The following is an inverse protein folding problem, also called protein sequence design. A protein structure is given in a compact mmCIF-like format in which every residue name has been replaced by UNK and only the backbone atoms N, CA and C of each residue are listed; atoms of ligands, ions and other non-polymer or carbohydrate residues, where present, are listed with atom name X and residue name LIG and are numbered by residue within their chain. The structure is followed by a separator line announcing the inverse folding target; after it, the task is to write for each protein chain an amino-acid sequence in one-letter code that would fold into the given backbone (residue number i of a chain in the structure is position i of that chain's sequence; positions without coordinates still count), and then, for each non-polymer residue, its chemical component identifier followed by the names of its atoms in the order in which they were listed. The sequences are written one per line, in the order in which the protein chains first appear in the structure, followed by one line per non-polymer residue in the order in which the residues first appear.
data_IF_479727313096
#
_entry.id   IF_479727313096
#
_cell.length_a   1.000
_cell.length_b   1.000
_cell.length_c   1.000
_cell.angle_alpha   90.00
_cell.angle_beta   90.00
_cell.angle_gamma   90.00
#
_symmetry.space_group_name_H-M   'P 1'
#
loop_
_entity.id
_entity.type
_entity.pdbx_description
1 polymer ?
#
# COMPACT_ATOMS: atom_id res chain seq x y z
N UNK A 1 4.66 58.27 21.15
CA UNK A 1 4.21 57.88 22.21
C UNK A 1 3.15 57.42 23.24
N UNK A 2 2.30 58.00 22.39
CA UNK A 2 0.41 57.59 22.28
C UNK A 2 0.31 56.71 22.07
N UNK A 3 0.95 56.47 20.45
CA UNK A 3 0.64 55.18 19.65
C UNK A 3 1.07 53.64 20.28
N UNK A 4 2.37 53.98 21.06
CA UNK A 4 2.67 52.75 21.63
C UNK A 4 1.95 52.42 23.05
N UNK A 5 1.39 53.09 23.73
CA UNK A 5 0.77 52.96 24.99
C UNK A 5 -0.66 52.18 24.61
N UNK A 6 -1.34 52.80 23.26
CA UNK A 6 -2.72 52.28 22.69
C UNK A 6 -1.97 51.06 21.87
N UNK A 7 -1.54 50.61 21.24
CA UNK A 7 -0.73 49.50 20.65
C UNK A 7 -0.97 48.54 21.78
N UNK A 8 0.41 48.82 23.13
CA UNK A 8 -0.09 48.02 24.21
C UNK A 8 -1.36 47.66 25.32
N UNK A 9 -2.42 48.48 25.19
CA UNK A 9 -3.59 48.44 25.32
C UNK A 9 -4.62 47.43 24.90
N UNK A 10 -4.23 47.78 23.90
CA UNK A 10 -5.40 46.62 22.77
C UNK A 10 -4.60 45.13 22.33
N UNK A 11 -3.08 45.14 22.61
CA UNK A 11 -2.67 43.68 22.87
C UNK A 11 -2.91 43.42 24.02
N UNK A 12 -2.82 43.93 25.26
CA UNK A 12 -2.93 43.29 26.96
C UNK A 12 -4.87 43.13 26.80
N UNK A 13 -5.14 44.10 26.25
CA UNK A 13 -6.62 43.72 26.53
C UNK A 13 -7.42 42.42 25.36
N UNK A 14 -6.53 41.74 24.41
CA UNK A 14 -6.78 40.90 23.65
C UNK A 14 -6.17 39.68 24.34
N UNK A 15 -5.47 40.23 25.08
CA UNK A 15 -4.66 38.34 25.49
C UNK A 15 -5.86 38.39 26.67
N UNK A 16 -5.97 39.28 27.72
CA UNK A 16 -7.05 39.08 28.80
C UNK A 16 -8.30 38.36 28.38
N UNK A 17 -8.75 38.85 27.53
CA UNK A 17 -9.99 38.74 26.60
C UNK A 17 -9.73 36.87 26.13
N UNK A 18 -8.64 36.43 25.58
CA UNK A 18 -8.39 34.82 24.96
C UNK A 18 -8.51 34.23 26.50
N UNK A 19 -7.90 34.61 27.86
CA UNK A 19 -8.22 33.50 28.96
C UNK A 19 -9.34 32.58 29.09
N UNK A 20 -10.34 33.13 29.46
CA UNK A 20 -11.11 32.49 29.14
C UNK A 20 -11.07 31.51 28.10
N UNK A 21 -11.12 31.57 26.63
CA UNK A 21 -11.24 30.48 25.86
C UNK A 21 -9.76 29.65 25.92
N UNK A 22 -8.58 30.35 26.43
CA UNK A 22 -7.57 29.55 26.22
C UNK A 22 -8.05 28.15 27.31
N UNK A 23 -8.18 28.50 28.40
CA UNK A 23 -9.19 27.88 29.79
C UNK A 23 -10.03 26.93 29.37
N UNK A 24 -11.00 27.05 28.65
CA UNK A 24 -11.80 26.39 27.88
C UNK A 24 -11.29 24.52 27.18
N UNK A 25 -10.33 25.70 26.31
CA UNK A 25 -9.88 24.79 25.20
C UNK A 25 -8.85 23.44 25.87
N UNK A 26 -8.22 23.78 26.93
CA UNK A 26 -7.30 23.26 27.62
C UNK A 26 -7.91 22.07 28.50
N UNK A 27 -9.19 22.16 28.99
CA UNK A 27 -10.08 21.22 29.75
C UNK A 27 -10.57 20.63 28.97
N UNK A 28 -10.93 21.05 27.61
CA UNK A 28 -11.38 20.00 26.46
C UNK A 28 -10.37 19.03 26.63
N UNK A 29 -9.26 19.41 25.74
CA UNK A 29 -8.18 18.54 25.62
C UNK A 29 -7.93 17.60 26.99
N UNK A 30 -8.24 18.32 28.09
CA UNK A 30 -7.34 17.20 29.37
C UNK A 30 -8.96 16.18 29.38
N UNK A 31 -10.06 16.38 28.90
CA UNK A 31 -11.33 15.52 28.99
C UNK A 31 -11.34 14.86 27.54
N UNK A 32 -11.01 15.41 26.27
CA UNK A 32 -10.50 14.34 25.34
C UNK A 32 -9.32 13.38 25.53
N UNK A 33 -8.47 13.65 26.19
CA UNK A 33 -7.59 12.86 26.77
C UNK A 33 -7.39 12.11 27.75
N UNK A 34 -8.42 12.00 28.51
CA UNK A 34 -9.08 11.00 29.53
C UNK A 34 -10.53 10.17 28.87
N UNK A 35 -10.76 10.81 28.15
CA UNK A 35 -11.92 9.84 27.84
C UNK A 35 -11.43 9.18 26.75
N UNK A 36 -10.54 9.40 25.88
CA UNK A 36 -9.37 8.35 24.51
C UNK A 36 -8.86 7.52 25.51
N UNK A 37 -8.05 7.99 26.57
CA UNK A 37 -7.95 7.02 27.55
C UNK A 37 -8.44 5.57 27.88
N UNK A 38 -9.63 6.33 28.18
CA UNK A 38 -10.79 4.98 29.05
C UNK A 38 -11.02 4.10 27.86
N UNK A 39 -11.41 5.01 26.62
CA UNK A 39 -12.16 4.33 25.19
C UNK A 39 -11.48 3.38 24.71
N UNK A 40 -10.04 4.06 24.34
CA UNK A 40 -9.29 2.95 23.93
C UNK A 40 -8.59 1.61 24.37
N UNK A 41 -8.36 2.24 25.78
CA UNK A 41 -8.06 0.54 26.73
C UNK A 41 -9.82 -0.48 26.57
N UNK A 42 -10.52 0.07 26.86
CA UNK A 42 -12.19 -0.55 26.32
C UNK A 42 -12.05 -1.12 25.20
N UNK A 43 -11.50 -0.65 24.10
CA UNK A 43 -11.22 -1.26 23.09
C UNK A 43 -10.33 -2.15 22.65
N UNK A 44 -9.16 -1.95 23.09
CA UNK A 44 -8.65 -2.69 23.73
C UNK A 44 -8.48 -4.21 23.85
N UNK A 45 -8.92 -4.41 25.06
CA UNK A 45 -9.77 -4.98 26.02
C UNK A 45 -10.58 -5.93 25.13
N UNK A 46 -11.30 -5.54 24.44
CA UNK A 46 -12.30 -6.09 23.42
C UNK A 46 -11.96 -7.08 22.54
N UNK A 47 -11.11 -6.09 21.93
CA UNK A 47 -10.49 -6.82 20.64
C UNK A 47 -9.17 -7.54 21.18
N UNK A 48 -8.42 -7.53 21.70
CA UNK A 48 -7.73 -8.97 22.65
C UNK A 48 -8.70 -9.95 23.01
N UNK A 49 -9.96 -10.03 23.89
CA UNK A 49 -10.87 -10.74 24.16
C UNK A 49 -11.14 -11.71 23.25
N UNK A 50 -11.80 -10.62 21.85
CA UNK A 50 -12.40 -11.31 20.51
C UNK A 50 -11.41 -12.16 19.86
N UNK A 51 -10.39 -12.67 20.28
CA UNK A 51 -8.84 -13.12 19.58
C UNK A 51 -8.94 -12.93 18.33
N UNK A 52 -8.88 -11.61 17.67
CA UNK A 52 -9.06 -11.35 16.65
C UNK A 52 -7.12 -10.86 16.56
N UNK A 53 -6.14 -10.90 17.83
CA UNK A 53 -4.94 -11.40 17.44
C UNK A 53 -4.25 -12.46 17.61
N UNK A 54 -5.30 -13.75 17.51
CA UNK A 54 -4.63 -14.88 17.09
C UNK A 54 -5.01 -14.91 15.54
N UNK A 55 -5.62 -14.92 14.89
CA UNK A 55 -5.70 -14.18 13.71
C UNK A 55 -4.65 -13.37 13.24
N UNK A 56 -4.70 -12.35 13.57
CA UNK A 56 -3.63 -11.42 13.43
C UNK A 56 -2.06 -12.02 13.12
N UNK A 57 -1.64 -13.10 13.85
CA UNK A 57 -0.45 -13.10 14.06
C UNK A 57 -0.26 -14.08 13.58
N UNK A 58 -1.33 -14.82 12.88
CA UNK A 58 -1.15 -16.12 11.62
C UNK A 58 -0.40 -15.76 10.31
N UNK A 59 -1.27 -14.24 10.07
CA UNK A 59 -0.92 -13.59 8.93
C UNK A 59 0.51 -13.07 8.68
N UNK A 60 1.70 -12.74 7.70
CA UNK A 60 2.54 -12.64 7.57
C UNK A 60 2.96 -11.00 7.81
N UNK A 61 1.79 -10.51 8.04
CA UNK A 61 2.20 -8.64 8.47
C UNK A 61 1.89 -8.98 9.86
N UNK A 62 1.41 -9.19 10.32
CA UNK A 62 1.13 -9.63 12.10
C UNK A 62 2.49 -10.63 12.74
N UNK A 63 2.94 -11.51 12.06
CA UNK A 63 4.08 -11.92 12.66
C UNK A 63 5.22 -10.98 12.59
N UNK A 64 5.59 -9.84 11.17
CA UNK A 64 6.60 -8.96 11.44
C UNK A 64 6.36 -7.78 12.35
N UNK A 65 4.62 -7.77 13.08
CA UNK A 65 4.69 -6.42 13.58
C UNK A 65 4.73 -7.41 14.92
N UNK A 66 4.28 -8.24 15.56
CA UNK A 66 4.44 -9.34 16.54
C UNK A 66 6.26 -9.34 17.01
N UNK A 67 7.11 -9.58 15.76
CA UNK A 67 8.31 -9.31 15.94
C UNK A 67 9.02 -8.25 16.59
N UNK A 68 8.76 -6.92 16.53
CA UNK A 68 8.48 -5.36 16.37
C UNK A 68 8.05 -5.01 18.35
N UNK A 69 7.72 -5.76 18.63
CA UNK A 69 6.43 -5.68 20.05
C UNK A 69 5.86 -4.98 19.83
N UNK A 70 4.82 -4.87 18.58
CA UNK A 70 3.61 -4.35 18.74
C UNK A 70 2.04 -5.03 18.34
N UNK A 71 1.66 -5.08 19.20
CA UNK A 71 0.06 -6.10 19.30
C UNK A 71 -0.89 -5.15 18.60
N UNK A 72 -1.79 -5.90 17.58
CA UNK A 72 -3.04 -5.51 17.19
C UNK A 72 -3.84 -4.72 18.38
N UNK A 73 -4.49 -5.32 19.44
CA UNK A 73 -4.98 -4.41 20.47
C UNK A 73 -4.28 -3.52 20.72
N UNK A 74 -3.42 -3.32 20.95
CA UNK A 74 -2.67 -2.32 21.52
C UNK A 74 -2.75 -0.68 20.15
N UNK A 75 -2.04 -1.45 18.93
CA UNK A 75 -2.59 -0.43 17.84
C UNK A 75 -4.13 0.21 17.71
N UNK A 76 -5.13 -0.33 17.74
CA UNK A 76 -6.30 -0.55 17.69
C UNK A 76 -6.85 0.11 18.61
N UNK A 77 -6.33 0.40 19.94
CA UNK A 77 -7.13 1.20 20.56
C UNK A 77 -6.13 2.46 20.86
N UNK A 78 -4.77 2.07 20.62
CA UNK A 78 -4.07 3.61 20.67
C UNK A 78 -4.45 4.29 19.24
N UNK A 79 -5.39 3.78 18.42
CA UNK A 79 -5.54 4.40 17.21
C UNK A 79 -7.24 4.84 17.94
N UNK A 80 -8.04 4.53 18.27
CA UNK A 80 -9.44 5.38 18.68
C UNK A 80 -8.80 6.16 20.05
N UNK A 81 -8.00 6.30 20.84
CA UNK A 81 -7.28 6.86 21.83
C UNK A 81 -7.01 8.58 20.91
N UNK A 82 -5.70 7.89 19.89
CA UNK A 82 -5.80 9.17 19.27
C UNK A 82 -6.91 9.47 18.44
N UNK A 83 -7.64 9.47 17.79
CA UNK A 83 -8.73 9.85 17.21
C UNK A 83 -9.61 10.68 18.12
N UNK A 84 -9.68 10.04 19.49
CA UNK A 84 -10.83 11.09 20.43
C UNK A 84 -10.14 12.18 21.00
N UNK A 85 -8.70 12.37 20.87
CA UNK A 85 -8.07 13.04 21.71
C UNK A 85 -7.58 14.27 20.03
N UNK A 86 -7.86 13.81 18.99
CA UNK A 86 -7.70 14.19 17.90
C UNK A 86 -8.68 15.23 17.84
N UNK A 87 -10.05 14.76 17.74
CA UNK A 87 -11.21 15.23 17.51
C UNK A 87 -11.40 16.76 19.14
N UNK A 88 -10.61 16.35 20.09
CA UNK A 88 -10.94 17.48 21.14
C UNK A 88 -9.43 18.57 20.88
N UNK A 89 -8.71 17.97 20.26
CA UNK A 89 -7.71 18.90 19.57
C UNK A 89 -8.57 20.18 18.68
N UNK A 90 -9.55 19.44 17.85
CA UNK A 90 -10.07 20.42 16.83
C UNK A 90 -11.04 21.16 17.47
N UNK A 91 -11.57 20.73 18.37
CA UNK A 91 -13.12 21.59 19.31
C UNK A 91 -11.86 22.57 20.17
N UNK A 92 -10.46 22.61 20.73
CA UNK A 92 -10.04 23.20 21.34
C UNK A 92 -9.51 24.49 20.10
N UNK A 93 -8.72 24.46 19.02
CA UNK A 93 -8.98 24.91 18.19
C UNK A 93 -10.05 26.17 17.88
N UNK A 94 -11.15 25.60 17.53
CA UNK A 94 -11.96 25.90 17.21
C UNK A 94 -12.64 27.29 18.49
N UNK A 95 -12.35 26.44 19.34
CA UNK A 95 -12.98 27.59 20.76
C UNK A 95 -11.55 28.63 20.87
N UNK A 96 -10.42 28.46 20.83
CA UNK A 96 -9.65 29.07 20.98
C UNK A 96 -9.40 30.82 19.97
N UNK A 97 -10.24 30.05 18.64
CA UNK A 97 -11.11 30.84 17.92
C UNK A 97 -9.76 31.91 17.44
N UNK A 98 -8.33 30.90 16.64
CA UNK A 98 -7.30 31.77 16.16
C UNK A 98 -7.79 31.96 14.96
N UNK A 99 -7.97 33.35 14.79
CA UNK A 99 -8.26 33.77 13.62
C UNK A 99 -7.47 34.13 12.44
N UNK A 100 -7.37 34.41 11.00
CA UNK A 100 -6.54 34.52 10.24
C UNK A 100 -5.58 33.14 9.75
N UNK A 101 -4.39 33.52 8.55
CA UNK A 101 -3.86 31.94 8.05
C UNK A 101 -3.36 31.17 9.35
N UNK A 102 -3.08 31.60 10.26
CA UNK A 102 -2.77 30.76 11.42
C UNK A 102 -3.50 29.92 11.80
N UNK A 103 -4.52 29.99 11.82
CA UNK A 103 -5.68 29.54 12.23
C UNK A 103 -6.13 28.79 11.32
N UNK A 104 -6.34 29.05 10.11
CA UNK A 104 -6.24 28.10 8.73
C UNK A 104 -5.71 27.32 8.59
N UNK A 105 -4.42 27.41 9.13
CA UNK A 105 -3.47 26.36 8.76
C UNK A 105 -3.62 25.32 10.23
N UNK A 106 -3.89 25.78 11.24
CA UNK A 106 -4.11 24.61 12.24
C UNK A 106 -5.15 24.15 12.10
N UNK A 107 -6.46 24.46 12.12
CA UNK A 107 -7.66 23.87 11.63
C UNK A 107 -7.42 22.60 10.65
N UNK A 108 -6.64 23.26 9.45
CA UNK A 108 -6.33 22.27 8.34
C UNK A 108 -5.47 20.91 8.69
N UNK A 109 -4.54 21.07 9.66
CA UNK A 109 -3.50 19.93 10.23
C UNK A 109 -4.31 19.37 10.97
N UNK A 110 -5.10 19.85 12.24
CA UNK A 110 -6.08 19.00 12.42
C UNK A 110 -6.65 18.20 11.96
N UNK A 111 -7.58 18.61 10.31
CA UNK A 111 -8.34 17.94 10.31
C UNK A 111 -8.02 16.94 8.93
N UNK A 112 -6.35 17.06 9.12
CA UNK A 112 -5.55 16.08 8.24
C UNK A 112 -5.40 14.93 9.32
N UNK A 113 -5.42 14.96 10.85
CA UNK A 113 -4.93 13.77 11.51
C UNK A 113 -6.05 12.41 11.57
N UNK A 114 -7.67 12.54 11.48
CA UNK A 114 -8.38 11.78 11.56
C UNK A 114 -7.99 10.82 10.45
N UNK A 115 -7.72 11.53 8.93
CA UNK A 115 -7.10 10.84 7.53
C UNK A 115 -6.50 10.01 7.80
N UNK A 116 -4.97 10.75 8.28
CA UNK A 116 -4.14 10.18 8.54
C UNK A 116 -4.01 9.01 9.36
N UNK A 117 -5.13 8.50 10.78
CA UNK A 117 -5.16 7.68 10.86
C UNK A 117 -6.01 6.95 10.62
N UNK A 118 -7.44 6.92 9.58
CA UNK A 118 -7.93 6.46 8.88
C UNK A 118 -7.45 5.43 7.95
N UNK A 119 -6.04 6.43 6.67
CA UNK A 119 -5.05 5.69 6.27
C UNK A 119 -4.21 4.29 6.98
N UNK A 120 -3.92 4.66 7.79
CA UNK A 120 -3.21 4.05 8.97
C UNK A 120 -3.45 2.47 9.37
N UNK A 121 -5.39 2.65 9.47
CA UNK A 121 -5.97 1.35 9.62
C UNK A 121 -6.15 0.81 8.28
N UNK A 122 -6.51 1.23 7.33
CA UNK A 122 -6.59 0.57 6.14
C UNK A 122 -5.38 -0.13 5.67
N UNK A 123 -4.64 0.44 5.84
CA UNK A 123 -3.37 -0.48 5.75
C UNK A 123 -3.03 -1.36 6.47
N UNK A 124 -3.09 -1.53 7.82
CA UNK A 124 -3.50 -2.35 8.51
C UNK A 124 -4.38 -3.58 8.97
N UNK A 125 -5.64 -3.13 8.73
CA UNK A 125 -6.91 -4.26 8.82
C UNK A 125 -7.05 -4.58 7.13
N UNK A 126 -6.98 -3.72 6.25
CA UNK A 126 -6.87 -3.88 4.94
C UNK A 126 -5.64 -5.22 4.51
N UNK A 127 -4.31 -4.86 5.17
CA UNK A 127 -3.55 -5.80 5.01
C UNK A 127 -3.84 -7.22 5.24
N UNK A 128 -4.04 -7.45 6.74
CA UNK A 128 -4.90 -8.71 7.13
C UNK A 128 -5.92 -9.72 6.17
N UNK A 129 -6.84 -8.14 6.10
CA UNK A 129 -8.10 -8.62 4.96
C UNK A 129 -7.48 -9.53 3.76
N UNK A 130 -6.86 -8.56 3.39
CA UNK A 130 -5.64 -9.49 1.82
C UNK A 130 -5.24 -10.45 2.38
N UNK A 131 -4.52 -10.82 3.51
CA UNK A 131 -4.05 -12.26 3.51
C UNK A 131 -4.82 -13.19 4.11
N UNK A 132 -5.80 -12.96 4.61
CA UNK A 132 -7.07 -13.83 4.78
C UNK A 132 -7.60 -14.35 3.56
N UNK A 133 -8.14 -13.26 2.95
CA UNK A 133 -9.09 -13.75 1.47
C UNK A 133 -7.88 -14.09 0.57
N UNK A 134 -6.90 -13.78 0.21
CA UNK A 134 -6.06 -14.80 -0.69
C UNK A 134 -5.45 -16.24 -0.13
N UNK A 135 -5.60 -16.06 0.88
CA UNK A 135 -5.48 -17.45 2.14
C UNK A 135 -6.43 -18.52 1.73
N UNK A 136 -7.48 -18.01 1.49
CA UNK A 136 -8.87 -19.04 2.00
C UNK A 136 -9.31 -19.13 0.03
N UNK A 137 -9.52 -18.34 -0.55
CA UNK A 137 -9.54 -18.29 -1.60
C UNK A 137 -8.07 -19.88 -2.36
N UNK A 138 -7.38 -19.53 -2.37
CA UNK A 138 -6.03 -20.37 -2.22
C UNK A 138 -5.96 -21.66 -1.64
N UNK A 139 -6.57 -22.06 -0.66
CA UNK A 139 -7.72 -23.25 0.18
C UNK A 139 -8.73 -23.74 -0.55
N UNK A 140 -9.51 -23.01 -1.04
CA UNK A 140 -10.51 -23.88 -2.15
C UNK A 140 -9.64 -23.68 -3.13
N UNK A 141 -9.54 -22.88 -3.80
CA UNK A 141 -8.78 -23.30 -5.53
C UNK A 141 -7.20 -24.38 -5.53
N UNK A 142 -6.93 -25.01 -4.56
CA UNK A 142 -5.91 -25.76 -4.02
C UNK A 142 -6.25 -27.07 -4.46
N UNK A 143 -7.26 -27.76 -3.95
CA UNK A 143 -7.81 -29.38 -4.59
C UNK A 143 -8.18 -29.63 -5.63
N UNK A 144 -8.45 -28.26 -6.74
CA UNK A 144 -8.91 -28.86 -7.75
C UNK A 144 -7.65 -28.61 -8.85
N UNK A 145 -6.51 -28.85 -8.41
CA UNK A 145 -5.22 -28.83 -9.12
C UNK A 145 -4.42 -30.27 -8.45
N UNK A 146 -3.88 -31.15 -9.14
CA UNK A 146 -3.08 -32.28 -9.24
C UNK A 146 -2.25 -31.39 -8.27
N UNK A 147 -1.60 -32.96 -7.65
CA UNK A 147 -0.50 -32.49 -6.63
C UNK A 147 0.82 -31.90 -7.14
N UNK A 148 0.97 -32.36 -8.65
CA UNK A 148 2.03 -31.72 -9.44
C UNK A 148 1.64 -30.49 -9.96
N UNK A 149 0.39 -30.00 -9.60
CA UNK A 149 0.30 -28.70 -9.87
C UNK A 149 -0.22 -27.40 -9.07
N UNK A 150 0.25 -28.30 -7.97
CA UNK A 150 0.39 -27.80 -6.69
C UNK A 150 0.81 -25.76 -6.48
N UNK A 151 1.88 -26.02 -7.44
CA UNK A 151 2.37 -24.68 -7.54
C UNK A 151 1.86 -23.75 -8.35
N UNK A 152 0.49 -23.76 -9.06
CA UNK A 152 0.15 -22.95 -10.08
C UNK A 152 -1.34 -22.42 -8.90
N UNK A 153 -1.60 -23.19 -7.79
CA UNK A 153 -2.91 -22.46 -7.17
C UNK A 153 -2.20 -21.68 -5.96
N UNK A 154 -0.94 -21.65 -5.33
CA UNK A 154 0.05 -20.83 -4.91
C UNK A 154 0.14 -19.56 -5.49
N UNK A 155 0.38 -19.99 -6.71
CA UNK A 155 1.18 -19.03 -7.50
C UNK A 155 -0.83 -17.84 -7.69
N UNK A 156 -1.42 -18.29 -7.80
CA UNK A 156 -3.11 -17.83 -8.05
C UNK A 156 -2.95 -16.89 -6.51
N UNK A 157 -2.78 -17.52 -5.47
CA UNK A 157 -3.33 -17.03 -4.55
C UNK A 157 -2.03 -15.97 -4.05
N UNK A 158 -0.65 -16.03 -4.58
CA UNK A 158 -0.14 -15.16 -4.33
C UNK A 158 -0.40 -13.53 -5.26
N UNK A 159 -1.18 -13.72 -6.31
CA UNK A 159 -1.14 -12.72 -7.41
C UNK A 159 -2.18 -12.02 -6.66
N UNK A 160 -3.36 -12.97 -6.44
CA UNK A 160 -4.69 -12.53 -5.68
C UNK A 160 -4.20 -11.89 -4.07
N UNK A 161 -3.41 -12.22 -3.45
CA UNK A 161 -2.67 -11.21 -2.49
C UNK A 161 -1.63 -10.07 -2.84
N UNK A 162 -1.41 -10.26 -3.67
CA UNK A 162 -0.51 -8.44 -4.49
C UNK A 162 -1.74 -7.97 -4.78
N UNK A 163 -2.39 -8.40 -5.97
CA UNK A 163 -3.63 -7.28 -6.18
C UNK A 163 -4.08 -6.52 -4.81
N UNK A 164 -4.50 -7.53 -4.04
CA UNK A 164 -5.57 -6.99 -2.99
C UNK A 164 -4.62 -5.90 -2.08
N UNK A 165 -3.45 -6.54 -1.93
CA UNK A 165 -2.48 -5.25 -1.04
C UNK A 165 -2.30 -4.22 -1.53
N UNK A 166 -2.04 -4.11 -3.29
CA UNK A 166 -2.30 -3.10 -3.84
C UNK A 166 -3.62 -2.17 -3.98
N UNK A 167 -4.46 -2.83 -4.00
CA UNK A 167 -6.17 -1.84 -3.43
C UNK A 167 -5.56 -1.10 -2.22
N UNK A 168 -5.65 -2.31 -1.27
CA UNK A 168 -5.23 -1.50 0.16
C UNK A 168 -4.47 -0.36 0.12
N UNK A 169 -3.70 -0.38 -0.26
CA UNK A 169 -2.37 0.72 -0.35
C UNK A 169 -2.80 1.87 -1.00
N UNK A 170 -3.62 1.74 -2.32
CA UNK A 170 -4.09 2.77 -3.42
C UNK A 170 -5.45 3.13 -2.43
N UNK A 171 -6.14 2.56 -2.07
CA UNK A 171 -7.58 3.16 -0.94
C UNK A 171 -6.97 4.03 0.36
N UNK A 172 -5.60 3.43 0.82
CA UNK A 172 -4.83 4.23 1.96
C UNK A 172 -4.50 5.50 1.67
N UNK A 173 -3.58 5.57 0.54
CA UNK A 173 -3.24 6.61 -0.21
C UNK A 173 -4.30 7.42 -0.73
N UNK A 174 -5.01 7.18 -1.26
CA UNK A 174 -6.67 8.47 -1.70
C UNK A 174 -6.85 8.55 -0.38
N UNK A 175 -7.38 7.91 0.85
CA UNK A 175 -7.48 8.42 2.09
C UNK A 175 -6.99 9.90 2.76
N UNK A 176 -5.33 9.42 2.27
CA UNK A 176 -4.55 10.06 3.41
C UNK A 176 -4.14 11.39 2.04
N UNK A 177 -4.79 11.48 0.97
CA UNK A 177 -4.57 13.06 -0.09
C UNK A 177 -3.19 12.67 -0.65
N UNK A 178 -2.90 11.44 -0.61
CA UNK A 178 -1.17 11.04 -0.76
C UNK A 178 -1.43 10.15 -2.36
N UNK A 179 -3.10 9.77 -2.90
CA UNK A 179 -3.13 8.91 -3.88
C UNK A 179 -3.13 9.98 -5.02
N UNK A 180 -2.26 10.96 -5.46
CA UNK A 180 -2.34 11.83 -6.45
C UNK A 180 -1.86 10.77 -7.89
N UNK A 181 -1.82 11.70 -9.07
CA UNK A 181 -1.67 11.51 -10.45
C UNK A 181 -0.38 10.10 -10.19
N UNK A 182 0.65 10.65 -9.79
CA UNK A 182 2.29 9.66 -9.49
C UNK A 182 2.28 8.78 -8.58
N UNK A 183 1.30 8.38 -7.76
CA UNK A 183 1.23 7.20 -6.72
C UNK A 183 0.39 6.24 -7.11
N UNK A 184 -0.50 6.39 -8.15
CA UNK A 184 -1.67 5.33 -8.86
C UNK A 184 -0.45 4.77 -9.30
N UNK A 185 0.32 5.50 -10.78
CA UNK A 185 1.00 4.03 -12.04
C UNK A 185 2.32 3.72 -10.77
N UNK A 186 2.96 4.31 -9.88
CA UNK A 186 3.83 3.77 -9.58
C UNK A 186 3.44 2.64 -8.76
N UNK A 187 2.15 2.54 -8.26
CA UNK A 187 1.69 1.25 -7.21
C UNK A 187 1.52 0.41 -8.78
N UNK A 188 0.67 0.34 -9.44
CA UNK A 188 0.21 -0.37 -10.40
C UNK A 188 1.82 -1.08 -11.11
N UNK A 189 2.56 -0.11 -11.46
CA UNK A 189 3.86 -0.54 -12.00
C UNK A 189 4.73 -1.60 -11.17
N UNK A 190 4.51 -1.49 -10.13
CA UNK A 190 5.27 -2.37 -8.79
C UNK A 190 4.54 -3.50 -9.31
N UNK A 191 2.80 -3.72 -9.22
CA UNK A 191 2.25 -4.88 -9.21
C UNK A 191 2.33 -5.32 -10.49
N UNK A 192 2.50 -4.78 -11.36
CA UNK A 192 2.38 -5.22 -12.77
C UNK A 192 4.49 -6.19 -12.84
N UNK A 193 4.85 -5.57 -12.28
CA UNK A 193 6.60 -6.19 -12.42
C UNK A 193 6.29 -7.79 -11.56
N UNK A 194 5.80 -7.39 -10.21
CA UNK A 194 5.27 -8.61 -9.27
C UNK A 194 4.89 -10.01 -9.72
N UNK A 195 3.85 -9.18 -9.98
CA UNK A 195 2.85 -10.39 -10.77
C UNK A 195 3.25 -11.00 -12.02
N UNK A 196 4.23 -10.18 -12.50
CA UNK A 196 4.69 -10.93 -14.06
C UNK A 196 5.88 -11.82 -13.66
N UNK A 197 6.60 -11.30 -12.46
CA UNK A 197 7.71 -12.06 -12.23
C UNK A 197 7.35 -13.53 -11.42
N UNK A 198 6.18 -13.65 -10.61
CA UNK A 198 5.64 -14.42 -9.63
C UNK A 198 4.52 -15.20 -10.97
N UNK A 199 4.44 -14.73 -12.08
CA UNK A 199 3.78 -15.77 -13.53
C UNK A 199 5.17 -16.21 -14.26
N UNK A 200 5.63 -15.29 -14.38
CA UNK A 200 6.94 -15.99 -15.29
C UNK A 200 7.32 -17.47 -14.26
N UNK A 201 7.69 -17.36 -13.37
CA UNK A 201 8.07 -18.53 -12.55
C UNK A 201 7.31 -19.77 -12.04
N UNK A 202 6.34 -19.50 -11.90
CA UNK A 202 5.02 -20.72 -12.00
C UNK A 202 4.97 -21.26 -12.83
N UNK A 203 4.50 -20.06 -14.35
CA UNK A 203 4.52 -20.96 -15.46
C UNK A 203 5.77 -22.14 -16.05
N UNK A 204 6.64 -21.35 -16.23
CA UNK A 204 8.25 -22.02 -16.45
C UNK A 204 8.27 -22.47 -15.80
N UNK A 205 8.52 -23.17 -14.34
CA UNK A 205 8.28 -24.38 -13.87
C UNK A 205 7.64 -25.22 -13.91
N UNK A 206 5.89 -25.09 -13.82
CA UNK A 206 5.17 -26.00 -14.52
C UNK A 206 5.50 -26.36 -15.70
N UNK A 207 6.12 -26.29 -16.75
CA UNK A 207 6.29 -26.56 -17.93
C UNK A 207 7.72 -27.38 -17.85
N UNK A 208 8.15 -27.07 -17.12
CA UNK A 208 10.21 -28.03 -16.72
C UNK A 208 9.60 -29.19 -16.50
N UNK A 209 8.19 -29.51 -15.40
CA UNK A 209 8.01 -30.49 -14.64
C UNK A 209 7.39 -31.36 -15.42
N UNK A 210 6.44 -30.73 -16.37
CA UNK A 210 5.70 -31.86 -17.78
C UNK A 210 6.89 -32.10 -18.39
N UNK A 211 7.92 -31.26 -19.13
CA UNK A 211 8.48 -31.68 -19.94
C UNK A 211 9.90 -30.81 -19.64
N UNK A 212 11.10 -32.08 -19.65
CA UNK A 212 12.31 -31.68 -18.92
C UNK A 212 13.09 -31.26 -20.20
N UNK A 213 12.73 -31.46 -21.37
CA UNK A 213 13.83 -31.08 -22.54
C UNK A 213 13.34 -29.61 -22.54
N UNK A 214 13.07 -29.01 -21.69
CA UNK A 214 12.52 -27.38 -22.04
C UNK A 214 13.33 -26.74 -21.13
N UNK A 215 14.31 -27.28 -20.04
CA UNK A 215 15.02 -27.47 -19.02
C UNK A 215 16.41 -26.38 -19.36
N UNK A 216 16.76 -26.41 -20.89
CA UNK A 216 17.82 -25.73 -21.40
C UNK A 216 17.53 -24.57 -21.61
N UNK A 217 16.06 -23.90 -22.46
CA UNK A 217 15.68 -23.18 -22.64
C UNK A 217 14.87 -22.26 -22.43
N UNK A 218 14.87 -22.75 -20.59
CA UNK A 218 13.38 -22.18 -19.64
C UNK A 218 14.42 -20.62 -18.83
N UNK A 219 15.99 -20.78 -19.07
CA UNK A 219 16.79 -19.47 -18.71
C UNK A 219 16.30 -17.97 -19.57
N UNK A 220 16.15 -18.28 -20.82
CA UNK A 220 15.75 -17.80 -22.46
C UNK A 220 14.82 -17.41 -21.97
N UNK A 221 13.43 -18.31 -21.78
CA UNK A 221 12.33 -17.77 -21.17
C UNK A 221 11.84 -17.06 -20.36
N UNK A 222 12.79 -16.82 -19.03
CA UNK A 222 12.71 -16.16 -17.82
C UNK A 222 13.15 -14.93 -18.42
N UNK A 223 14.24 -15.02 -18.45
CA UNK A 223 14.57 -13.43 -19.05
C UNK A 223 14.06 -13.06 -19.85
N UNK A 224 13.32 -13.46 -20.92
CA UNK A 224 12.56 -12.60 -21.64
C UNK A 224 11.42 -11.99 -21.62
N UNK A 225 10.40 -12.68 -20.39
CA UNK A 225 9.41 -12.85 -20.29
C UNK A 225 9.84 -11.61 -18.60
N UNK A 226 10.86 -11.77 -17.74
CA UNK A 226 11.43 -10.95 -16.49
C UNK A 226 11.43 -9.07 -17.47
N UNK A 227 12.20 -9.59 -18.44
CA UNK A 227 12.71 -8.27 -19.39
C UNK A 227 11.01 -7.82 -19.90
N UNK A 228 9.84 -8.10 -20.67
CA UNK A 228 8.86 -7.62 -20.57
C UNK A 228 7.95 -6.97 -19.91
N UNK A 229 7.97 -8.02 -18.86
CA UNK A 229 6.95 -7.15 -17.50
C UNK A 229 8.09 -6.40 -16.65
N UNK A 230 9.09 -6.01 -16.39
CA UNK A 230 9.73 -4.82 -16.19
C UNK A 230 9.46 -3.92 -16.90
N UNK A 231 9.65 -3.95 -18.74
CA UNK A 231 9.39 -2.98 -18.96
C UNK A 231 8.25 -2.28 -19.35
N UNK A 232 7.07 -3.11 -18.95
CA UNK A 232 5.65 -2.60 -19.02
C UNK A 232 5.54 -1.80 -17.54
N UNK A 233 6.18 -2.41 -16.40
CA UNK A 233 5.99 -1.82 -15.04
C UNK A 233 6.61 -0.67 -15.05
N UNK A 234 7.85 -0.62 -15.66
CA UNK A 234 8.78 0.28 -15.88
C UNK A 234 7.73 1.61 -16.54
N UNK A 235 7.62 1.35 -17.51
CA UNK A 235 6.39 2.22 -18.26
C UNK A 235 5.12 2.48 -17.71
N UNK A 236 5.00 1.63 -16.43
CA UNK A 236 3.56 2.32 -15.91
C UNK A 236 3.65 3.42 -14.70
N UNK A 237 5.38 3.10 -14.14
CA UNK A 237 5.51 3.61 -13.12
C UNK A 237 5.75 5.68 -14.04
N UNK A 238 5.89 5.55 -14.95
CA UNK A 238 6.80 6.53 -15.11
C UNK A 238 5.62 6.81 -16.12
N UNK A 239 4.25 6.56 -16.41
CA UNK A 239 2.81 7.01 -17.11
C UNK A 239 2.75 8.87 -16.85
N UNK A 240 3.18 9.25 -16.25
CA UNK A 240 3.29 10.72 -15.47
C UNK A 240 3.81 11.63 -16.31
N UNK A 241 4.94 11.18 -16.78
CA UNK A 241 6.06 11.93 -17.31
C UNK A 241 6.46 11.34 -18.65
N UNK A 242 5.93 12.35 -19.59
CA UNK A 242 6.09 11.45 -21.06
C UNK A 242 7.48 11.54 -21.69
N UNK A 243 8.08 12.42 -21.15
CA UNK A 243 9.49 12.19 -22.31
C UNK A 243 10.30 10.81 -21.64
N UNK A 244 9.84 10.23 -20.13
CA UNK A 244 10.37 8.95 -19.81
C UNK A 244 9.94 7.91 -21.00
N UNK A 245 7.83 8.13 -20.68
CA UNK A 245 7.65 7.05 -21.49
C UNK A 245 7.84 6.75 -22.93
N UNK A 246 8.76 8.04 -23.50
CA UNK A 246 9.12 7.89 -25.08
C UNK A 246 10.42 7.20 -24.94
N UNK A 247 11.45 7.05 -24.12
CA UNK A 247 12.43 6.88 -23.56
C UNK A 247 12.48 5.31 -23.90
N UNK A 248 11.67 4.63 -22.81
CA UNK A 248 10.71 2.77 -22.18
C UNK A 248 10.26 2.57 -24.02
N UNK A 249 9.67 3.24 -24.37
CA UNK A 249 8.73 2.80 -25.72
C UNK A 249 10.26 2.28 -26.66
N UNK A 250 10.88 3.13 -26.68
CA UNK A 250 12.19 3.24 -27.77
C UNK A 250 13.08 2.18 -27.67
N UNK A 251 13.54 2.09 -25.97
CA UNK A 251 13.63 0.82 -25.42
C UNK A 251 12.88 -0.75 -25.81
N UNK A 252 11.94 -0.76 -25.39
CA UNK A 252 11.00 -1.79 -25.65
C UNK A 252 10.99 -2.07 -27.28
N UNK A 253 10.72 -1.09 -28.59
CA UNK A 253 10.97 -1.70 -29.84
C UNK A 253 11.83 -2.27 -29.92
N UNK A 254 13.70 -1.39 -29.90
CA UNK A 254 14.57 -2.14 -30.05
C UNK A 254 14.85 -3.67 -29.08
N UNK A 255 14.55 -3.63 -28.03
CA UNK A 255 14.16 -4.96 -27.27
C UNK A 255 13.37 -6.09 -28.00
N UNK A 256 12.24 -5.77 -28.61
CA UNK A 256 11.34 -6.65 -29.30
C UNK A 256 12.04 -7.29 -31.01
N UNK A 257 12.68 -5.95 -31.82
CA UNK A 257 13.27 -6.11 -32.67
C UNK A 257 14.64 -7.02 -32.26
N UNK A 258 15.66 -6.79 -31.40
CA UNK A 258 16.70 -7.94 -31.25
C UNK A 258 16.21 -9.51 -30.69
N UNK A 259 14.90 -9.05 -30.44
CA UNK A 259 14.13 -10.54 -30.21
C UNK A 259 14.16 -11.54 -31.20
N UNK A 260 13.17 -10.46 -32.42
CA UNK A 260 12.54 -10.77 -33.13
C UNK A 260 13.78 -11.49 -34.45
N UNK A 261 15.35 -10.91 -34.16
CA UNK A 261 16.39 -11.04 -35.18
C UNK A 261 17.17 -12.09 -34.64
N UNK A 262 16.87 -12.81 -33.01
CA UNK A 262 17.31 -13.75 -32.60
C UNK A 262 16.73 -14.98 -32.91
N UNK A 263 15.55 -14.78 -33.05
CA UNK A 263 14.44 -15.89 -33.81
C UNK A 263 14.86 -16.45 -34.87
N UNK A 264 15.04 -15.46 -36.15
CA UNK A 264 15.39 -15.98 -37.11
C UNK A 264 16.61 -17.39 -37.67
N UNK A 265 17.65 -17.20 -37.32
CA UNK A 265 18.75 -18.61 -37.21
C UNK A 265 17.64 -19.38 -36.67
N UNK A 266 16.87 -19.49 -35.55
CA UNK A 266 16.03 -20.94 -35.13
C UNK A 266 15.10 -21.39 -35.86
N UNK A 267 14.05 -20.35 -36.45
CA UNK A 267 12.86 -20.46 -37.42
C UNK A 267 13.78 -21.19 -38.65
N UNK A 268 14.91 -20.85 -39.31
CA UNK A 268 15.72 -21.47 -40.26
C UNK A 268 16.19 -22.88 -39.92
N UNK A 269 16.91 -22.35 -38.95
CA UNK A 269 17.55 -24.38 -38.65
C UNK A 269 15.92 -25.30 -38.50
N UNK A 270 14.97 -24.93 -37.74
CA UNK A 270 13.78 -25.94 -37.90
C UNK A 270 12.88 -25.81 -39.57
N UNK A 271 12.63 -25.21 -39.89
CA UNK A 271 12.46 -25.34 -41.55
C UNK A 271 13.48 -26.19 -42.45
N UNK A 272 14.58 -26.07 -42.03
CA UNK A 272 15.55 -26.29 -42.95
C UNK A 272 15.54 -28.58 -42.40
N UNK A 273 15.17 -28.55 -41.14
CA UNK A 273 15.40 -29.75 -40.18
C UNK A 273 13.83 -30.71 -40.77
N UNK A 274 12.47 -30.27 -40.78
CA UNK A 274 11.60 -30.69 -41.37
C UNK A 274 11.41 -30.63 -43.01
N UNK A 275 12.13 -29.81 -43.32
CA UNK A 275 12.08 -30.12 -45.31
C UNK A 275 13.23 -31.57 -45.71
N UNK A 276 14.17 -31.31 -44.32
CA UNK A 276 15.26 -32.92 -44.22
C UNK A 276 15.19 -33.50 -44.24
N UNK A 277 14.02 -33.96 -43.55
CA UNK A 277 13.40 -35.48 -42.92
C UNK A 277 12.34 -35.91 -44.42
N UNK A 278 12.10 -35.29 -45.46
CA UNK A 278 11.04 -35.84 -46.03
C UNK A 278 11.63 -36.75 -46.95
N UNK A 279 12.84 -37.23 -46.92
CA UNK A 279 13.60 -37.94 -48.28
C UNK A 279 13.80 -39.25 -47.73
#
# INVERSE_FOLDING_TARGET
MADIIEVLSNMLETIINALPAILAAIIVIALGFVIGSLVGKAVNYLVGRLGLERGFDQTSVGRSFRSSGLDLSNLIGGVVKAFIVILAVILAIEILNVGGTLGDYLIAIADYLPRLLAGILIIVIGAVFADFLSSFIGKMVKPMFSEEKSEIADMLRNLLFVGLIAFVLLLAFDTLLLGGSTIYPLILGFVIIGVGISLTDGLIKSIMDEHSEFKDIAGYAKFVLYAIFLIIGTGAIFATFPGVTDVIGNISWAFAIALGIMLIPVAYGLTKKVSGGMN
#
